data_IF_788436223595
#
_entry.id   IF_788436223595
#
_cell.length_a   1.000
_cell.length_b   1.000
_cell.length_c   1.000
_cell.angle_alpha   90.00
_cell.angle_beta   90.00
_cell.angle_gamma   90.00
#
_symmetry.space_group_name_H-M   'P 1'
#
loop_
_entity.id
_entity.type
_entity.pdbx_description
1 polymer ?
#
# COMPACT_ATOMS: atom_id res chain seq x y z
N UNK A 1 -30.84 -74.97 -21.09
CA UNK A 1 -32.33 -74.72 -21.85
C UNK A 1 -31.69 -72.56 -22.12
N UNK A 2 -32.51 -72.49 -23.05
CA UNK A 2 -32.98 -71.00 -23.61
C UNK A 2 -33.90 -70.39 -22.65
N UNK A 3 -34.22 -69.46 -21.64
CA UNK A 3 -35.26 -68.46 -21.89
C UNK A 3 -34.35 -67.04 -22.34
N UNK A 4 -34.84 -66.32 -22.87
CA UNK A 4 -34.82 -64.89 -23.00
C UNK A 4 -35.88 -63.98 -22.76
N UNK A 5 -35.67 -62.90 -22.02
CA UNK A 5 -36.85 -61.74 -22.23
C UNK A 5 -35.96 -60.06 -21.47
N UNK A 6 -35.75 -59.38 -21.97
CA UNK A 6 -35.55 -58.13 -21.16
C UNK A 6 -37.08 -57.38 -21.73
N UNK A 7 -37.22 -55.80 -21.36
CA UNK A 7 -37.20 -55.26 -19.63
C UNK A 7 -37.98 -54.54 -19.09
N UNK A 8 -38.35 -54.16 -17.94
CA UNK A 8 -38.62 -52.70 -17.89
C UNK A 8 -37.40 -51.38 -16.83
N UNK A 9 -37.66 -50.13 -17.28
CA UNK A 9 -37.61 -49.18 -17.04
C UNK A 9 -37.88 -48.96 -15.56
N UNK A 10 -36.91 -48.26 -14.70
CA UNK A 10 -37.47 -47.03 -13.79
C UNK A 10 -35.97 -46.28 -13.33
N UNK A 11 -35.96 -45.24 -14.22
CA UNK A 11 -35.40 -44.04 -13.48
C UNK A 11 -35.15 -43.85 -12.53
N UNK A 12 -34.09 -43.56 -11.79
CA UNK A 12 -33.85 -42.87 -10.53
C UNK A 12 -32.38 -41.78 -10.84
N UNK A 13 -32.88 -40.83 -11.40
CA UNK A 13 -31.97 -39.92 -10.88
C UNK A 13 -31.51 -39.20 -10.02
N UNK A 14 -30.28 -40.03 -9.97
CA UNK A 14 -29.77 -39.59 -8.44
C UNK A 14 -28.41 -38.56 -9.00
N UNK A 15 -28.57 -37.27 -9.82
CA UNK A 15 -27.59 -36.12 -9.90
C UNK A 15 -27.22 -35.78 -8.58
N UNK A 16 -25.43 -36.35 -8.13
CA UNK A 16 -24.78 -36.11 -7.45
C UNK A 16 -23.80 -34.65 -7.97
N UNK A 17 -24.92 -33.47 -8.08
CA UNK A 17 -24.39 -31.81 -8.09
C UNK A 17 -22.67 -32.14 -7.49
N UNK A 18 -22.16 -32.24 -8.61
CA UNK A 18 -20.54 -31.85 -8.03
C UNK A 18 -20.39 -30.40 -7.49
N UNK A 19 -20.43 -30.67 -6.14
CA UNK A 19 -19.55 -29.96 -5.37
C UNK A 19 -18.61 -30.12 -5.79
N UNK A 20 -18.05 -29.07 -6.41
CA UNK A 20 -16.79 -28.18 -7.22
C UNK A 20 -16.58 -27.70 -5.65
N UNK A 21 -15.88 -27.40 -4.76
CA UNK A 21 -15.41 -26.40 -3.97
C UNK A 21 -15.59 -25.20 -5.06
N UNK A 22 -16.50 -23.87 -4.48
CA UNK A 22 -16.51 -22.71 -5.51
C UNK A 22 -14.94 -22.23 -5.04
N UNK A 23 -13.78 -22.15 -5.71
CA UNK A 23 -12.83 -21.32 -5.52
C UNK A 23 -13.26 -20.27 -5.16
N UNK A 24 -13.07 -19.72 -3.81
CA UNK A 24 -13.27 -18.44 -3.06
C UNK A 24 -12.41 -17.55 -3.69
N UNK A 25 -12.65 -17.17 -5.03
CA UNK A 25 -12.17 -15.60 -5.50
C UNK A 25 -12.35 -14.93 -4.75
N UNK A 26 -11.12 -15.12 -3.56
CA UNK A 26 -10.74 -14.11 -2.64
C UNK A 26 -10.30 -12.83 -3.79
N UNK A 27 -10.78 -11.82 -3.16
CA UNK A 27 -10.59 -10.19 -4.25
C UNK A 27 -9.36 -10.07 -4.33
N UNK A 28 -8.65 -10.62 -5.78
CA UNK A 28 -7.33 -10.49 -5.91
C UNK A 28 -7.45 -9.81 -7.24
N UNK A 29 -8.03 -9.02 -7.10
CA UNK A 29 -8.38 -8.06 -8.79
C UNK A 29 -7.27 -7.28 -8.89
N UNK A 30 -6.42 -6.57 -8.42
CA UNK A 30 -4.90 -6.25 -8.26
C UNK A 30 -4.23 -6.67 -8.32
N UNK A 31 -3.69 -8.32 -7.93
CA UNK A 31 -2.28 -8.29 -7.34
C UNK A 31 -1.32 -8.08 -6.57
N UNK A 32 -0.64 -9.36 -6.22
CA UNK A 32 0.60 -8.53 -5.39
C UNK A 32 1.55 -7.16 -5.85
N UNK A 33 2.71 -6.97 -4.82
CA UNK A 33 3.56 -6.30 -5.65
C UNK A 33 4.46 -7.11 -6.54
N UNK A 34 4.66 -8.16 -6.19
CA UNK A 34 5.77 -8.81 -7.51
C UNK A 34 5.00 -8.86 -8.11
N UNK A 35 3.92 -9.06 -8.42
CA UNK A 35 2.47 -9.33 -9.88
C UNK A 35 3.07 -8.08 -10.28
N UNK A 36 2.69 -6.81 -10.19
CA UNK A 36 2.89 -5.35 -10.88
C UNK A 36 4.28 -5.14 -11.07
N UNK A 37 5.58 -5.74 -10.19
CA UNK A 37 7.01 -5.24 -10.60
C UNK A 37 7.04 -6.30 -11.93
N UNK A 38 7.15 -7.62 -11.73
CA UNK A 38 6.97 -8.87 -12.91
C UNK A 38 6.29 -8.49 -14.03
N UNK A 39 5.25 -7.58 -13.79
CA UNK A 39 4.53 -6.97 -15.24
C UNK A 39 5.45 -5.66 -15.98
N UNK A 40 6.78 -5.51 -15.34
CA UNK A 40 7.04 -4.31 -16.02
C UNK A 40 8.50 -5.33 -16.35
N UNK A 41 8.85 -6.29 -16.41
CA UNK A 41 10.08 -7.02 -17.14
C UNK A 41 9.74 -6.59 -19.00
N UNK A 42 10.29 -6.26 -19.40
CA UNK A 42 10.71 -6.25 -20.76
C UNK A 42 10.25 -5.14 -21.45
N UNK A 43 9.53 -3.49 -20.39
CA UNK A 43 9.35 -2.86 -20.80
C UNK A 43 10.78 -1.63 -20.49
N UNK A 44 10.23 -0.64 -21.53
CA UNK A 44 11.20 0.84 -21.33
C UNK A 44 11.02 1.14 -19.46
N UNK A 45 12.32 1.12 -19.50
CA UNK A 45 12.36 2.16 -18.11
C UNK A 45 11.67 3.60 -18.38
N UNK A 46 11.81 4.46 -18.89
CA UNK A 46 11.06 5.97 -19.45
C UNK A 46 9.81 5.44 -19.63
N UNK A 47 9.04 4.61 -19.81
CA UNK A 47 7.55 4.16 -19.66
C UNK A 47 7.21 3.69 -18.38
N UNK A 48 8.43 3.46 -17.38
CA UNK A 48 8.29 3.01 -15.65
C UNK A 48 7.93 4.55 -15.21
N UNK A 49 9.41 5.41 -15.49
CA UNK A 49 9.21 6.49 -14.77
C UNK A 49 7.91 7.69 -15.60
N UNK A 50 7.58 7.54 -16.35
CA UNK A 50 6.28 7.93 -16.85
C UNK A 50 4.94 7.65 -16.10
N UNK A 51 4.73 6.88 -15.58
CA UNK A 51 3.62 5.99 -14.67
C UNK A 51 3.80 6.28 -13.43
N UNK A 52 5.41 5.71 -12.89
CA UNK A 52 5.66 5.93 -11.65
C UNK A 52 6.24 6.80 -10.92
N UNK A 53 5.97 7.47 -9.70
CA UNK A 53 6.15 8.74 -9.19
C UNK A 53 7.60 8.79 -9.22
N UNK A 54 8.15 9.90 -9.94
CA UNK A 54 9.57 10.30 -9.76
C UNK A 54 9.85 11.45 -8.89
N UNK A 55 9.03 11.54 -7.57
CA UNK A 55 9.23 12.72 -6.92
C UNK A 55 9.95 12.48 -5.44
N UNK A 56 10.06 12.71 -4.63
CA UNK A 56 10.94 12.30 -3.23
C UNK A 56 10.45 11.04 -3.19
N UNK A 57 11.47 10.35 -2.82
CA UNK A 57 11.57 8.48 -3.14
C UNK A 57 11.92 7.96 -4.06
N UNK A 58 12.20 8.43 -5.25
CA UNK A 58 12.98 8.04 -6.24
C UNK A 58 14.76 8.09 -5.95
N UNK A 59 15.94 6.82 -6.42
CA UNK A 59 16.94 6.93 -6.30
C UNK A 59 17.32 6.30 -7.48
N UNK A 60 18.76 6.83 -8.02
CA UNK A 60 18.93 6.23 -9.46
C UNK A 60 20.73 5.90 -9.31
N UNK A 61 20.47 4.71 -9.53
CA UNK A 61 22.31 4.55 -9.86
C UNK A 61 22.56 3.72 -10.53
N UNK A 62 23.50 3.99 -11.46
CA UNK A 62 23.68 3.31 -12.52
C UNK A 62 25.29 2.68 -12.18
N UNK A 63 25.85 1.33 -12.81
CA UNK A 63 26.78 0.45 -12.57
C UNK A 63 27.57 0.80 -13.96
N UNK A 64 28.81 1.35 -13.95
CA UNK A 64 29.69 1.10 -15.16
C UNK A 64 30.04 0.25 -15.77
N UNK A 65 30.40 -1.35 -15.01
CA UNK A 65 30.92 -1.80 -15.92
C UNK A 65 29.83 -2.95 -16.49
N UNK A 66 28.52 -2.96 -15.96
CA UNK A 66 27.50 -3.87 -16.55
C UNK A 66 26.66 -2.84 -17.62
N UNK A 67 27.25 -1.51 -17.27
CA UNK A 67 26.25 -0.22 -18.19
C UNK A 67 24.26 -0.48 -17.62
N UNK A 68 23.93 -1.10 -16.79
CA UNK A 68 22.90 -1.16 -15.89
C UNK A 68 22.60 -0.21 -15.05
N UNK A 69 21.27 0.63 -14.66
CA UNK A 69 20.95 1.34 -14.61
C UNK A 69 19.43 0.42 -13.55
N UNK A 70 20.24 0.95 -12.37
CA UNK A 70 18.74 0.74 -11.00
C UNK A 70 18.00 2.17 -10.92
N UNK A 71 16.28 1.79 -10.70
CA UNK A 71 15.16 2.95 -10.30
C UNK A 71 15.05 2.05 -9.32
N UNK A 72 15.37 3.08 -8.16
CA UNK A 72 14.77 2.41 -6.55
C UNK A 72 13.74 3.14 -5.79
N UNK A 73 12.43 2.94 -5.81
CA UNK A 73 11.40 3.55 -4.89
C UNK A 73 11.07 3.40 -4.41
N UNK A 74 11.99 4.28 -2.84
CA UNK A 74 11.27 4.19 -1.48
C UNK A 74 9.73 4.91 -1.33
N UNK A 75 9.02 3.77 -0.48
CA UNK A 75 7.46 4.07 -0.02
C UNK A 75 7.51 4.48 1.57
N UNK A 76 8.98 5.28 1.93
CA UNK A 76 8.57 5.49 3.31
C UNK A 76 7.85 7.01 3.84
N UNK A 77 8.08 7.26 4.82
CA UNK A 77 8.02 8.52 5.72
C UNK A 77 9.55 9.20 5.75
N UNK A 78 10.09 9.98 4.98
CA UNK A 78 11.22 10.42 5.41
C UNK A 78 11.54 11.32 6.68
N UNK A 79 12.54 11.49 7.01
CA UNK A 79 12.57 12.13 8.40
C UNK A 79 11.95 13.77 8.75
N UNK A 80 11.37 13.59 9.64
CA UNK A 80 10.83 15.14 9.59
C UNK A 80 10.87 16.42 11.27
N UNK A 81 10.86 17.05 11.11
CA UNK A 81 10.29 17.49 12.55
C UNK A 81 8.80 17.73 12.25
N UNK A 82 7.98 17.38 13.47
CA UNK A 82 6.37 17.70 13.99
C UNK A 82 6.51 18.56 15.02
N UNK A 83 5.54 19.67 14.81
CA UNK A 83 5.21 20.36 16.02
C UNK A 83 3.99 19.92 16.62
N UNK A 84 4.44 19.41 17.73
CA UNK A 84 3.60 18.99 18.64
C UNK A 84 2.55 20.31 19.69
N UNK A 85 1.21 20.43 19.54
CA UNK A 85 0.58 21.72 20.13
C UNK A 85 -0.09 20.38 21.22
N UNK A 86 -0.49 21.74 22.76
CA UNK A 86 -1.62 21.17 23.76
C UNK A 86 -1.22 22.36 24.60
N UNK A 87 -2.30 22.36 25.42
CA UNK A 87 -2.86 23.05 25.96
C UNK A 87 -2.71 23.19 27.30
N UNK A 88 -2.73 24.14 28.53
CA UNK A 88 -2.51 24.02 30.17
C UNK A 88 -3.34 24.90 30.33
N UNK A 89 -3.87 24.76 31.34
CA UNK A 89 -4.61 25.43 32.16
C UNK A 89 -3.30 26.46 33.03
N UNK A 90 -3.78 28.21 33.24
CA UNK A 90 -3.38 28.49 33.27
C UNK A 90 -4.21 29.49 34.87
N UNK A 91 -3.17 30.52 35.34
CA UNK A 91 -3.80 31.43 36.50
C UNK A 91 -5.14 31.76 36.08
N UNK A 92 -5.66 32.21 36.88
CA UNK A 92 -6.94 33.48 37.16
C UNK A 92 -7.03 34.30 36.47
N UNK A 93 -7.43 34.61 35.03
CA UNK A 93 -7.17 35.73 34.43
C UNK A 93 -8.87 36.57 34.87
N UNK A 94 -9.48 36.08 35.39
CA UNK A 94 -11.05 36.92 35.62
C UNK A 94 -12.34 35.92 36.41
N UNK A 95 -13.10 36.85 36.75
CA UNK A 95 -14.38 36.09 37.13
C UNK A 95 -15.74 35.96 36.83
N UNK A 96 -16.53 35.54 36.10
CA UNK A 96 -17.58 35.97 35.63
C UNK A 96 -18.55 36.67 36.99
N UNK A 97 -19.04 37.84 36.51
CA UNK A 97 -20.32 37.99 38.21
C UNK A 97 -21.41 37.02 38.24
N UNK A 98 -21.17 36.79 39.42
CA UNK A 98 -22.74 35.86 40.08
C UNK A 98 -23.67 36.90 40.46
N UNK A 99 -24.42 36.13 39.98
CA UNK A 99 -25.97 36.85 40.39
C UNK A 99 -27.36 35.52 40.97
N UNK A 100 -28.53 36.02 41.66
CA UNK A 100 -29.62 35.53 41.99
C UNK A 100 -29.08 33.93 42.66
N UNK A 101 -28.17 34.11 43.98
CA UNK A 101 -27.46 32.73 44.96
C UNK A 101 -26.40 32.55 43.78
N UNK A 102 -26.24 32.36 42.83
CA UNK A 102 -25.02 31.46 42.16
C UNK A 102 -23.69 32.60 42.54
N UNK A 103 -22.63 31.47 42.96
CA UNK A 103 -21.13 32.11 42.94
C UNK A 103 -20.76 32.47 41.90
N UNK A 104 -19.35 33.30 41.61
CA UNK A 104 -19.08 33.51 40.53
C UNK A 104 -17.84 32.75 40.37
N UNK A 105 -17.41 32.35 39.20
CA UNK A 105 -17.49 31.28 38.34
C UNK A 105 -15.74 32.11 37.74
N UNK A 106 -14.86 31.37 38.41
CA UNK A 106 -13.28 31.89 37.53
C UNK A 106 -13.04 31.29 36.29
N UNK A 107 -12.72 32.55 35.45
CA UNK A 107 -11.70 32.44 34.03
C UNK A 107 -10.31 32.51 34.14
N UNK A 108 -10.17 31.06 34.05
CA UNK A 108 -8.70 30.40 33.56
C UNK A 108 -8.12 30.79 32.11
N UNK A 109 -7.01 31.29 32.71
CA UNK A 109 -6.04 31.60 31.14
C UNK A 109 -5.79 30.15 30.55
N UNK A 110 -5.58 30.42 29.13
CA UNK A 110 -5.39 28.56 28.73
C UNK A 110 -3.67 29.32 28.03
N UNK A 111 -2.56 28.63 28.53
CA UNK A 111 -1.28 28.28 28.30
C UNK A 111 -1.00 27.58 27.35
N UNK A 112 -0.67 28.18 25.78
CA UNK A 112 -0.50 26.98 24.80
C UNK A 112 0.87 26.67 24.87
N UNK A 113 1.71 25.47 24.27
CA UNK A 113 2.72 25.15 24.24
C UNK A 113 2.74 24.39 23.06
N UNK A 114 3.83 24.31 22.17
CA UNK A 114 4.50 23.56 20.90
C UNK A 114 6.05 23.27 21.40
N UNK A 115 6.31 22.36 21.28
CA UNK A 115 7.42 21.74 21.02
C UNK A 115 8.27 20.73 19.47
N UNK A 116 8.95 20.85 19.34
CA UNK A 116 9.27 20.29 17.99
C UNK A 116 10.03 19.11 18.13
N UNK A 117 9.33 17.95 17.76
CA UNK A 117 9.38 16.57 17.46
C UNK A 117 10.33 15.93 16.86
N UNK A 118 11.37 15.29 16.69
CA UNK A 118 11.93 14.68 15.70
C UNK A 118 11.74 13.49 15.19
N UNK A 119 11.19 13.20 13.93
CA UNK A 119 9.89 11.66 13.80
C UNK A 119 10.99 11.30 12.61
N UNK A 120 11.76 10.11 12.93
CA UNK A 120 12.47 9.32 12.17
C UNK A 120 12.08 8.94 10.88
N UNK A 121 13.04 8.62 10.23
CA UNK A 121 12.64 7.81 8.58
C UNK A 121 11.95 6.38 8.82
N UNK A 122 11.08 6.36 8.57
CA UNK A 122 10.04 4.95 8.16
C UNK A 122 10.28 4.26 6.58
N UNK A 123 10.94 3.18 6.76
CA UNK A 123 10.78 2.58 5.61
C UNK A 123 10.05 1.42 5.23
N UNK A 124 9.09 1.43 4.88
CA UNK A 124 8.11 0.55 4.36
C UNK A 124 8.32 -0.32 3.47
N UNK A 125 8.74 0.34 2.31
CA UNK A 125 8.98 -0.55 0.96
C UNK A 125 10.19 -0.05 0.29
N UNK A 126 11.03 -0.63 -0.27
CA UNK A 126 11.83 -0.51 -1.60
C UNK A 126 11.60 -1.03 -2.41
N UNK A 127 11.05 -0.68 -3.99
CA UNK A 127 10.67 -1.91 -5.24
C UNK A 127 12.08 -1.21 -5.94
N UNK A 128 13.04 -1.96 -6.52
CA UNK A 128 14.28 -1.54 -7.37
C UNK A 128 13.96 -2.16 -8.24
N UNK A 129 13.66 -1.30 -9.80
CA UNK A 129 13.89 -1.88 -11.12
C UNK A 129 15.13 -1.92 -11.79
N UNK A 130 16.21 -2.70 -12.97
CA UNK A 130 17.17 -2.50 -13.09
C UNK A 130 16.88 -3.12 -14.50
N UNK A 131 17.72 -1.84 -15.17
CA UNK A 131 17.46 -1.57 -16.39
C UNK A 131 18.61 -2.19 -17.46
N UNK A 132 18.91 -2.52 -18.12
CA UNK A 132 19.80 -2.47 -19.11
C UNK A 132 20.24 -1.36 -19.94
N UNK A 133 21.76 -1.54 -20.40
CA UNK A 133 21.95 -0.52 -21.22
C UNK A 133 20.92 -0.01 -22.26
N UNK A 134 20.30 -0.56 -23.15
CA UNK A 134 18.74 -0.37 -23.30
C UNK A 134 17.96 0.23 -23.32
N UNK A 135 18.18 0.59 -21.56
CA UNK A 135 17.13 1.10 -20.81
C UNK A 135 15.84 0.39 -20.58
N UNK A 136 16.28 -1.40 -21.07
CA UNK A 136 15.10 -2.15 -20.90
C UNK A 136 15.07 -3.08 -19.37
N UNK A 137 14.18 -2.86 -18.49
CA UNK A 137 14.20 -3.57 -17.26
C UNK A 137 13.87 -5.19 -17.04
N UNK A 138 15.08 -5.68 -16.96
CA UNK A 138 15.52 -6.88 -16.85
C UNK A 138 15.13 -7.98 -15.73
N UNK A 139 15.09 -6.84 -15.05
CA UNK A 139 14.85 -7.74 -12.93
C UNK A 139 14.51 -6.20 -12.06
N UNK A 140 13.64 -7.23 -11.25
CA UNK A 140 13.28 -6.45 -9.69
C UNK A 140 14.21 -6.89 -8.70
N UNK A 141 14.02 -6.06 -7.34
CA UNK A 141 14.05 -6.41 -6.19
C UNK A 141 13.36 -5.98 -5.25
N UNK A 142 12.69 -6.45 -3.99
CA UNK A 142 11.89 -6.18 -3.16
C UNK A 142 13.06 -6.01 -1.37
N UNK A 143 12.59 -4.71 -1.07
CA UNK A 143 13.17 -4.84 0.52
C UNK A 143 12.14 -4.22 1.55
N UNK A 144 11.96 -4.82 2.22
CA UNK A 144 10.81 -4.28 3.30
C UNK A 144 9.59 -5.02 3.56
N UNK A 145 8.71 -4.65 4.45
CA UNK A 145 8.00 -5.88 4.56
C UNK A 145 6.27 -5.04 4.59
N UNK A 146 6.06 -3.99 3.85
CA UNK A 146 5.12 -3.43 3.66
C UNK A 146 4.70 -2.93 2.06
N UNK A 147 5.01 -4.01 1.45
CA UNK A 147 5.58 -3.52 -0.26
C UNK A 147 4.28 -3.80 -0.89
N UNK A 148 3.07 -4.92 -1.18
CA UNK A 148 1.63 -4.54 -1.07
C UNK A 148 1.11 -3.74 -0.88
N UNK A 149 1.03 -2.79 0.18
CA UNK A 149 0.00 -1.55 0.37
C UNK A 149 0.30 -0.44 -0.54
N UNK A 150 1.61 -0.61 -0.97
CA UNK A 150 2.28 0.62 -1.71
C UNK A 150 2.03 0.46 -3.48
N UNK A 151 2.74 -0.63 -3.49
CA UNK A 151 3.01 -1.12 -4.96
C UNK A 151 1.33 -1.39 -5.94
N UNK A 152 0.18 -1.81 -5.31
CA UNK A 152 -0.92 -1.67 -5.68
C UNK A 152 -1.70 -0.34 -6.67
N UNK A 153 -1.49 0.62 -6.35
CA UNK A 153 -1.94 1.88 -6.70
C UNK A 153 -0.99 2.69 -7.50
N UNK A 154 0.43 2.10 -7.94
CA UNK A 154 1.31 2.80 -9.17
C UNK A 154 1.22 2.68 -10.24
N UNK A 155 -0.01 1.22 -10.79
CA UNK A 155 0.07 1.00 -12.01
C UNK A 155 0.97 -0.43 -12.55
N UNK A 156 0.53 -0.87 -13.94
CA UNK A 156 1.21 -1.87 -14.36
C UNK A 156 1.97 -1.54 -15.79
N UNK A 157 2.34 -2.02 -15.98
CA UNK A 157 2.82 -1.78 -17.60
C UNK A 157 1.47 -1.84 -18.19
N UNK A 158 1.89 -1.21 -19.29
CA UNK A 158 0.93 -1.66 -20.44
C UNK A 158 0.76 -2.19 -21.42
N UNK A 159 -0.05 -2.70 -21.92
CA UNK A 159 -0.26 -3.49 -23.08
C UNK A 159 0.61 -3.00 -24.39
N UNK A 160 2.02 -3.48 -24.89
CA UNK A 160 2.45 -2.93 -26.30
C UNK A 160 1.31 -3.32 -27.22
#
# INVERSE_FOLDING_TARGET
MHVVFRPYSLLAICAIALLTPAQQASADVFGTAESVAQSWIGHDASELMMQWPVGKGLYTSENIETQETAYTYNFGIEAHYRTHYWSTQGGVVGMVGGGNGVAPTPIFQENQHSEEVFVPAEHHCEITFIANADGIITRYDFAGSRCNEHARSWGRAKKK
#
